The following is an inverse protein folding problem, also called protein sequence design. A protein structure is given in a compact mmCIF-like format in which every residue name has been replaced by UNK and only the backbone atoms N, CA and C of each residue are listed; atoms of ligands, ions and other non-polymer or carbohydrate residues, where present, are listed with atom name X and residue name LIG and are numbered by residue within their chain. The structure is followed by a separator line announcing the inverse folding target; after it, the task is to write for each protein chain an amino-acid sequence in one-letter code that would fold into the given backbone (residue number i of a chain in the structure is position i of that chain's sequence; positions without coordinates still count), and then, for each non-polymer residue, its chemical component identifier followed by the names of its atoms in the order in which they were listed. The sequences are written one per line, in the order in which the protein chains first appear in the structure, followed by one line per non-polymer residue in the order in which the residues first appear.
data_IF_224881172643
#
_entry.id   IF_224881172643
#
_cell.length_a   1.000
_cell.length_b   1.000
_cell.length_c   1.000
_cell.angle_alpha   90.00
_cell.angle_beta   90.00
_cell.angle_gamma   90.00
#
_symmetry.space_group_name_H-M   'P 1'
#
loop_
_entity.id
_entity.type
_entity.pdbx_description
1 polymer ?
#
# COMPACT_ATOMS: atom_id res chain seq x y z
N UNK A 1 -24.17 -15.43 -15.64
CA UNK A 1 -23.18 -15.65 -14.94
C UNK A 1 -22.31 -14.68 -14.77
N UNK A 2 -21.82 -13.76 -13.77
CA UNK A 2 -21.04 -12.79 -13.68
C UNK A 2 -19.55 -13.06 -13.35
N UNK A 3 -18.73 -11.78 -14.14
CA UNK A 3 -16.76 -12.05 -14.11
C UNK A 3 -16.39 -12.06 -12.56
N UNK A 4 -16.16 -12.90 -12.00
CA UNK A 4 -15.32 -13.11 -11.06
C UNK A 4 -14.24 -12.49 -11.20
N UNK A 5 -13.57 -11.69 -11.94
CA UNK A 5 -12.70 -10.81 -12.04
C UNK A 5 -13.33 -9.50 -11.71
N UNK A 6 -14.16 -8.95 -11.85
CA UNK A 6 -15.46 -7.87 -11.74
C UNK A 6 -15.76 -7.76 -10.15
N UNK A 7 -16.37 -8.83 -10.55
CA UNK A 7 -17.26 -8.61 -9.15
C UNK A 7 -16.74 -8.87 -7.68
N UNK A 8 -15.69 -9.93 -8.01
CA UNK A 8 -14.92 -11.02 -6.69
C UNK A 8 -13.60 -10.80 -6.62
N UNK A 9 -13.01 -10.19 -7.43
CA UNK A 9 -11.88 -10.12 -6.80
C UNK A 9 -11.40 -8.98 -6.17
N UNK A 10 -10.10 -8.76 -5.47
CA UNK A 10 -9.70 -7.53 -5.12
C UNK A 10 -8.86 -7.59 -5.40
N UNK A 11 -7.79 -6.15 -4.76
CA UNK A 11 -6.17 -5.65 -5.01
C UNK A 11 -5.55 -6.74 -4.07
N UNK A 12 -5.80 -7.49 -2.92
CA UNK A 12 -5.46 -8.52 -2.31
C UNK A 12 -4.75 -9.93 -3.05
N UNK A 13 -5.71 -10.46 -4.31
CA UNK A 13 -5.22 -11.11 -5.23
C UNK A 13 -4.24 -11.29 -5.78
N UNK A 14 -3.54 -10.06 -6.42
CA UNK A 14 -2.59 -10.09 -7.22
C UNK A 14 -1.59 -10.65 -6.56
N UNK A 15 -0.75 -11.57 -7.48
CA UNK A 15 0.29 -12.15 -6.82
C UNK A 15 1.83 -11.49 -7.37
N UNK A 16 1.87 -11.71 -8.78
CA UNK A 16 2.49 -11.10 -9.33
C UNK A 16 2.27 -9.98 -10.12
N UNK A 17 3.55 -8.28 -10.89
CA UNK A 17 3.16 -7.68 -11.51
C UNK A 17 4.34 -7.74 -12.41
N UNK A 18 4.38 -7.44 -13.45
CA UNK A 18 5.58 -7.17 -14.60
C UNK A 18 5.49 -6.23 -15.32
N UNK A 19 6.38 -5.09 -14.98
CA UNK A 19 6.48 -3.83 -15.83
C UNK A 19 7.87 -3.68 -16.74
N UNK A 20 8.01 -3.47 -17.85
CA UNK A 20 9.38 -3.35 -18.94
C UNK A 20 10.04 -4.80 -18.33
N UNK A 21 9.71 -5.51 -18.00
CA UNK A 21 10.22 -7.20 -17.78
C UNK A 21 11.01 -6.91 -16.66
N UNK A 22 10.02 -6.55 -16.01
CA UNK A 22 11.06 -6.26 -13.86
C UNK A 22 10.05 -6.98 -13.22
N UNK A 23 9.93 -7.74 -12.26
CA UNK A 23 8.80 -8.39 -11.31
C UNK A 23 8.62 -7.58 -10.40
N UNK A 24 7.86 -6.61 -9.98
CA UNK A 24 7.69 -5.36 -9.35
C UNK A 24 6.85 -6.16 -7.89
N UNK A 25 6.22 -7.04 -8.15
CA UNK A 25 5.79 -7.77 -7.06
C UNK A 25 5.64 -9.06 -7.12
N UNK A 26 6.49 -9.90 -6.13
CA UNK A 26 6.52 -11.51 -6.53
C UNK A 26 6.23 -12.18 -5.05
N UNK A 27 5.11 -13.09 -5.12
CA UNK A 27 3.95 -13.74 -4.25
C UNK A 27 3.54 -12.52 -3.37
N UNK A 28 3.01 -11.44 -4.22
CA UNK A 28 2.38 -10.79 -2.91
C UNK A 28 3.73 -9.63 -2.55
N UNK A 29 4.25 -9.66 -2.45
CA UNK A 29 5.83 -9.12 -1.85
C UNK A 29 5.89 -7.66 -2.69
N UNK A 30 6.16 -6.51 -2.17
CA UNK A 30 6.70 -5.45 -2.97
C UNK A 30 8.39 -5.56 -3.22
N UNK A 31 8.93 -5.62 -4.81
CA UNK A 31 10.37 -6.30 -4.83
C UNK A 31 11.51 -4.83 -4.56
N UNK A 32 10.73 -3.86 -4.96
CA UNK A 32 11.48 -2.82 -5.23
C UNK A 32 11.86 -1.20 -3.81
N UNK A 33 11.01 -1.93 -2.86
CA UNK A 33 11.30 -0.91 -1.77
C UNK A 33 10.90 -2.02 -0.31
N UNK A 34 11.69 -1.42 0.63
CA UNK A 34 11.80 -2.05 2.23
C UNK A 34 10.29 -1.44 2.89
N UNK A 35 9.06 -2.03 2.84
CA UNK A 35 8.22 -1.86 3.36
C UNK A 35 7.71 -1.07 4.83
N UNK A 36 8.69 -2.43 5.37
CA UNK A 36 9.09 -1.87 7.00
C UNK A 36 9.52 -0.23 7.33
N UNK A 37 10.67 -0.11 6.21
CA UNK A 37 11.10 1.02 6.38
C UNK A 37 10.02 2.46 6.12
N UNK A 38 9.86 2.30 4.58
CA UNK A 38 8.75 3.02 3.94
C UNK A 38 7.82 3.48 5.18
N UNK A 39 6.69 2.70 5.55
CA UNK A 39 5.66 2.62 6.43
C UNK A 39 6.25 3.46 7.99
N UNK A 40 7.64 3.01 8.57
CA UNK A 40 7.88 4.10 9.50
C UNK A 40 8.35 5.62 9.02
N UNK A 41 9.16 5.65 7.80
CA UNK A 41 8.82 7.05 7.40
C UNK A 41 7.69 7.60 7.11
N UNK A 42 6.94 6.91 6.80
CA UNK A 42 5.53 7.65 6.27
C UNK A 42 4.65 7.95 7.68
N UNK A 43 4.76 7.22 8.45
CA UNK A 43 4.18 7.48 9.95
C UNK A 43 4.69 8.70 10.33
N UNK A 44 6.09 9.23 10.24
CA UNK A 44 7.25 10.14 10.91
C UNK A 44 6.36 11.95 9.74
N UNK A 45 6.36 10.62 8.88
CA UNK A 45 5.47 12.29 7.40
C UNK A 45 4.45 12.79 7.98
N UNK A 46 3.10 11.53 8.12
CA UNK A 46 1.95 12.13 8.15
C UNK A 46 2.14 12.54 10.05
N UNK A 47 2.67 12.63 10.51
CA UNK A 47 2.55 12.99 12.38
C UNK A 47 2.86 14.83 12.15
N UNK A 48 4.19 15.03 11.20
CA UNK A 48 4.39 16.29 10.84
C UNK A 48 3.58 17.03 10.33
N UNK A 49 2.45 16.51 9.53
CA UNK A 49 1.30 17.00 8.76
C UNK A 49 0.44 17.12 10.09
N UNK A 50 -0.45 16.39 11.12
CA UNK A 50 -1.25 16.48 11.74
C UNK A 50 -0.82 17.67 13.15
N UNK A 51 0.50 17.50 13.11
CA UNK A 51 1.67 18.68 13.95
C UNK A 51 1.17 20.23 13.46
N UNK A 52 1.44 20.13 12.26
CA UNK A 52 1.40 21.41 11.68
C UNK A 52 -0.34 21.98 11.34
N UNK A 53 -1.00 20.25 11.24
CA UNK A 53 -2.70 21.48 11.21
C UNK A 53 -3.72 21.38 12.25
N UNK A 54 -2.41 21.31 13.48
CA UNK A 54 -3.31 21.28 14.47
C UNK A 54 -3.99 20.11 15.52
N UNK A 55 -3.94 19.08 14.38
CA UNK A 55 -4.91 17.71 14.70
C UNK A 55 -3.90 16.69 15.67
N UNK A 56 -4.25 16.56 16.84
CA UNK A 56 -3.42 15.61 17.71
C UNK A 56 -3.36 13.91 17.29
N UNK A 57 -4.68 13.59 16.67
CA UNK A 57 -5.01 11.76 15.92
C UNK A 57 -5.87 11.73 14.94
N UNK A 58 -5.94 11.18 14.30
CA UNK A 58 -7.31 10.64 13.49
C UNK A 58 -7.91 10.10 14.29
N UNK A 59 -9.28 10.60 14.34
CA UNK A 59 -10.19 10.09 15.66
C UNK A 59 -10.93 9.23 15.35
N UNK A 60 -10.82 8.10 14.36
CA UNK A 60 -11.32 6.88 14.25
C UNK A 60 -9.73 5.56 14.12
N UNK A 61 -10.49 4.43 15.22
CA UNK A 61 -10.34 3.18 15.49
C UNK A 61 -10.82 2.75 14.25
#
# INVERSE_FOLDING_TARGET
MESALVFNASPANVSHVVVDGRVLIDEGNVTFVDENELLAESRIAAARVFKAAGVESRLNR
#
